data_IF_818246823812
#
_entry.id   IF_818246823812
#
_cell.length_a   1.000
_cell.length_b   1.000
_cell.length_c   1.000
_cell.angle_alpha   90.00
_cell.angle_beta   90.00
_cell.angle_gamma   90.00
#
_symmetry.space_group_name_H-M   'P 1'
#
loop_
_entity.id
_entity.type
_entity.pdbx_description
1 polymer ?
#
# COMPACT_ATOMS: atom_id res chain seq x y z
N UNK A 1 -75.96 -17.07 49.67
CA UNK A 1 -74.61 -18.44 49.29
C UNK A 1 -74.48 -17.92 47.42
N UNK A 2 -73.63 -17.22 47.59
CA UNK A 2 -73.02 -17.06 45.80
C UNK A 2 -71.49 -17.13 45.64
N UNK A 3 -71.59 -18.80 45.03
CA UNK A 3 -70.01 -19.42 44.75
C UNK A 3 -69.97 -18.62 43.68
N UNK A 4 -68.60 -17.50 43.99
CA UNK A 4 -67.75 -17.16 42.36
C UNK A 4 -66.86 -18.63 42.07
N UNK A 5 -66.40 -18.67 40.63
CA UNK A 5 -66.00 -19.32 40.05
C UNK A 5 -65.01 -18.55 39.09
N UNK A 6 -63.55 -18.85 39.49
CA UNK A 6 -63.06 -17.69 38.93
C UNK A 6 -61.98 -18.80 37.55
N UNK A 7 -61.98 -18.16 36.65
CA UNK A 7 -61.56 -18.73 35.27
C UNK A 7 -59.62 -18.65 35.24
N UNK A 8 -59.55 -19.59 35.32
CA UNK A 8 -57.62 -18.99 35.14
C UNK A 8 -57.44 -19.83 33.49
N UNK A 9 -57.52 -18.57 32.77
CA UNK A 9 -57.06 -18.43 31.32
C UNK A 9 -55.46 -19.13 31.24
N UNK A 10 -54.99 -20.41 30.85
CA UNK A 10 -53.51 -20.10 30.26
C UNK A 10 -53.53 -20.21 29.07
N UNK A 11 -52.22 -18.63 29.04
CA UNK A 11 -51.41 -17.78 28.23
C UNK A 11 -50.34 -18.74 27.31
N UNK A 12 -50.40 -19.82 26.39
CA UNK A 12 -49.51 -20.85 25.78
C UNK A 12 -48.60 -20.00 25.17
N UNK A 13 -47.23 -19.15 25.79
CA UNK A 13 -46.49 -18.56 24.93
C UNK A 13 -46.00 -19.89 24.04
N UNK A 14 -45.86 -19.93 22.88
CA UNK A 14 -45.12 -20.15 21.94
C UNK A 14 -43.73 -19.59 21.87
N UNK A 15 -42.85 -20.06 22.32
CA UNK A 15 -41.61 -19.66 21.79
C UNK A 15 -41.63 -20.24 20.64
N UNK A 16 -40.65 -19.14 19.71
CA UNK A 16 -40.33 -19.85 18.38
C UNK A 16 -39.05 -19.37 18.42
N UNK A 17 -38.37 -20.03 18.82
CA UNK A 17 -36.95 -20.32 18.78
C UNK A 17 -36.31 -20.27 17.10
N UNK A 18 -36.14 -18.46 17.07
CA UNK A 18 -35.25 -18.84 15.92
C UNK A 18 -33.70 -18.99 16.20
N UNK A 19 -33.37 -20.41 15.44
CA UNK A 19 -31.90 -20.99 15.09
C UNK A 19 -31.32 -19.49 14.04
N UNK A 20 -30.55 -18.78 14.49
CA UNK A 20 -29.81 -17.99 14.54
C UNK A 20 -28.58 -19.27 13.75
N UNK A 21 -28.18 -19.26 12.69
CA UNK A 21 -26.91 -19.87 11.82
C UNK A 21 -25.71 -19.19 12.72
N UNK A 22 -25.06 -19.63 13.62
CA UNK A 22 -23.96 -19.05 14.13
C UNK A 22 -22.96 -19.54 12.89
N UNK A 23 -22.66 -18.68 12.11
CA UNK A 23 -21.55 -18.58 11.44
C UNK A 23 -20.08 -18.66 12.42
N UNK A 24 -19.98 -19.66 12.53
CA UNK A 24 -18.49 -19.84 13.00
C UNK A 24 -17.30 -19.41 12.17
N UNK A 25 -17.27 -17.69 12.70
CA UNK A 25 -15.85 -17.35 12.79
C UNK A 25 -14.87 -17.75 13.47
N UNK A 26 -13.70 -18.68 12.18
CA UNK A 26 -13.00 -19.00 13.05
C UNK A 26 -11.96 -17.96 13.71
N UNK A 27 -12.19 -18.10 14.99
CA UNK A 27 -11.45 -17.48 16.09
C UNK A 27 -10.29 -18.07 16.18
N UNK A 28 -9.26 -17.17 15.63
CA UNK A 28 -7.97 -17.31 15.76
C UNK A 28 -7.82 -16.94 17.19
N UNK A 29 -7.35 -17.41 18.10
CA UNK A 29 -7.38 -17.47 19.42
C UNK A 29 -6.06 -16.26 19.32
N UNK A 30 -5.56 -14.91 20.20
CA UNK A 30 -4.58 -14.11 19.83
C UNK A 30 -2.92 -14.99 20.07
N UNK A 31 -3.28 -15.72 20.77
CA UNK A 31 -2.29 -16.73 21.31
C UNK A 31 -1.70 -17.44 20.01
N UNK A 32 -2.82 -17.88 18.94
CA UNK A 32 -2.79 -18.92 17.53
C UNK A 32 -1.39 -17.89 16.42
N UNK A 33 -2.37 -16.27 16.32
CA UNK A 33 -1.85 -15.32 16.10
C UNK A 33 -0.61 -14.95 15.87
N UNK A 34 0.13 -15.04 16.98
CA UNK A 34 1.27 -15.03 17.79
C UNK A 34 2.16 -16.16 17.54
N UNK A 35 1.65 -16.52 17.29
CA UNK A 35 2.53 -18.23 17.85
C UNK A 35 3.98 -18.37 16.31
N UNK A 36 4.69 -18.10 16.42
CA UNK A 36 5.94 -18.33 15.83
C UNK A 36 6.85 -19.73 15.52
N UNK A 37 6.14 -20.59 16.37
CA UNK A 37 6.60 -22.25 16.74
C UNK A 37 6.85 -22.57 15.37
N UNK A 38 7.97 -23.08 15.03
CA UNK A 38 8.27 -23.45 13.63
C UNK A 38 8.67 -22.51 12.22
N UNK A 39 8.69 -21.26 12.61
CA UNK A 39 8.56 -20.23 11.35
C UNK A 39 10.63 -20.28 11.93
N UNK A 40 11.28 -19.84 10.96
CA UNK A 40 12.33 -19.43 10.57
C UNK A 40 12.71 -18.05 10.66
N UNK A 41 12.83 -17.76 12.10
CA UNK A 41 13.09 -15.92 12.09
C UNK A 41 14.24 -16.34 12.26
N UNK A 42 15.22 -15.67 12.02
CA UNK A 42 16.46 -15.30 11.98
C UNK A 42 17.09 -14.44 13.55
N UNK A 43 15.66 -13.57 14.12
CA UNK A 43 16.12 -12.71 15.14
C UNK A 43 14.73 -12.97 15.98
N UNK A 44 14.68 -12.23 17.32
CA UNK A 44 13.04 -12.58 18.05
C UNK A 44 12.04 -11.62 17.24
N UNK A 45 10.92 -11.93 17.10
CA UNK A 45 9.93 -10.28 16.35
C UNK A 45 9.86 -10.68 15.60
N UNK A 46 10.28 -12.10 14.31
CA UNK A 46 9.92 -12.18 12.91
C UNK A 46 10.64 -11.42 12.15
N UNK A 47 11.55 -10.91 12.36
CA UNK A 47 12.48 -10.43 11.68
C UNK A 47 13.69 -11.52 10.40
N UNK A 48 13.94 -11.41 9.59
CA UNK A 48 14.16 -12.02 8.44
C UNK A 48 15.19 -11.52 7.71
N UNK A 49 16.54 -11.80 8.05
CA UNK A 49 17.45 -10.95 6.24
C UNK A 49 17.65 -12.02 5.34
N UNK A 50 16.85 -11.72 3.81
CA UNK A 50 16.87 -12.34 3.29
C UNK A 50 17.90 -12.14 1.82
N UNK A 51 19.01 -12.93 1.64
CA UNK A 51 19.67 -12.65 0.54
C UNK A 51 18.94 -13.03 -1.05
N UNK A 52 19.69 -12.08 -1.77
CA UNK A 52 19.30 -11.98 -2.91
C UNK A 52 20.24 -11.76 -3.54
N UNK A 53 20.39 -12.05 -4.88
CA UNK A 53 21.44 -12.03 -5.86
C UNK A 53 20.83 -11.11 -7.26
N UNK A 54 21.85 -10.10 -7.43
CA UNK A 54 21.64 -8.85 -8.50
C UNK A 54 22.63 -8.96 -9.40
N UNK A 55 22.16 -8.13 -10.66
CA UNK A 55 23.76 -8.63 -12.05
C UNK A 55 24.84 -7.90 -10.90
N UNK A 56 24.75 -6.99 -10.38
CA UNK A 56 25.81 -6.56 -9.41
C UNK A 56 26.95 -7.29 -8.00
N UNK A 57 26.05 -8.64 -7.77
CA UNK A 57 26.85 -9.24 -6.72
C UNK A 57 25.55 -9.51 -5.77
N UNK A 58 25.63 -10.05 -4.47
CA UNK A 58 24.62 -10.52 -3.19
C UNK A 58 24.39 -9.52 -2.48
N UNK A 59 23.43 -9.09 -2.03
CA UNK A 59 22.97 -8.44 -0.97
C UNK A 59 21.98 -8.88 0.07
N UNK A 60 21.93 -8.24 1.02
CA UNK A 60 20.47 -8.76 1.70
C UNK A 60 19.82 -7.47 1.80
N UNK A 61 18.32 -7.79 2.30
CA UNK A 61 16.82 -7.40 2.29
C UNK A 61 16.66 -7.89 3.63
N UNK A 62 16.10 -6.91 4.57
CA UNK A 62 15.06 -6.70 5.66
C UNK A 62 13.31 -7.03 5.80
N UNK A 63 13.06 -8.04 5.69
CA UNK A 63 12.17 -8.04 6.37
C UNK A 63 11.35 -8.44 7.69
N UNK A 64 10.28 -7.80 7.90
CA UNK A 64 9.29 -8.53 9.49
C UNK A 64 8.25 -9.30 9.72
N UNK A 65 8.39 -10.17 9.70
CA UNK A 65 6.38 -11.09 9.44
C UNK A 65 5.59 -10.85 10.98
N UNK A 66 3.98 -10.32 11.08
CA UNK A 66 3.69 -9.74 12.30
C UNK A 66 2.55 -11.03 11.65
N UNK A 67 2.28 -11.71 12.45
CA UNK A 67 1.45 -12.31 12.94
C UNK A 67 1.44 -14.43 12.59
N UNK A 68 0.56 -15.05 12.05
CA UNK A 68 0.34 -16.11 11.48
C UNK A 68 -0.95 -16.64 11.07
N UNK A 69 -0.81 -16.39 9.62
CA UNK A 69 -2.34 -16.87 9.36
C UNK A 69 -1.34 -18.16 7.60
N UNK A 70 -2.55 -19.09 7.80
CA UNK A 70 -2.07 -20.21 6.81
C UNK A 70 -2.68 -19.51 4.72
N UNK A 71 -3.67 -18.55 4.77
CA UNK A 71 -4.22 -18.18 4.08
C UNK A 71 -4.49 -17.15 3.31
N UNK A 72 -4.16 -16.18 4.37
CA UNK A 72 -3.56 -14.25 4.10
C UNK A 72 -2.48 -14.31 4.69
N UNK A 73 -1.11 -13.91 3.64
CA UNK A 73 -0.10 -12.73 3.92
C UNK A 73 0.24 -11.79 3.09
N UNK A 74 0.08 -11.06 3.46
CA UNK A 74 0.47 -9.35 2.36
C UNK A 74 1.99 -9.15 2.95
N UNK A 75 2.83 -8.95 1.47
CA UNK A 75 3.79 -8.40 1.33
C UNK A 75 3.59 -6.68 0.96
N UNK A 76 3.79 -5.89 1.97
CA UNK A 76 3.80 -4.45 1.79
C UNK A 76 4.96 -3.91 1.20
N UNK A 77 4.52 -3.54 0.25
CA UNK A 77 5.93 -2.75 -0.80
C UNK A 77 5.88 -1.30 -1.11
N UNK A 78 6.71 -0.77 -0.05
CA UNK A 78 6.46 0.63 0.68
C UNK A 78 7.14 1.51 -1.03
N UNK A 79 6.12 2.62 -0.92
CA UNK A 79 6.86 3.57 -1.78
C UNK A 79 7.52 4.75 -2.26
N UNK A 80 8.17 5.20 -2.09
CA UNK A 80 9.32 6.38 -2.24
C UNK A 80 9.45 6.62 -4.01
N UNK A 81 10.28 5.47 -4.78
CA UNK A 81 11.32 4.53 -4.20
C UNK A 81 12.62 4.87 -3.21
N UNK A 82 12.92 4.23 -2.49
CA UNK A 82 13.81 4.12 -1.16
C UNK A 82 13.01 4.75 0.03
N UNK A 83 11.93 4.93 0.27
CA UNK A 83 11.21 4.88 1.42
C UNK A 83 11.56 3.94 2.18
N UNK A 84 10.78 3.35 3.17
CA UNK A 84 11.34 2.65 4.39
C UNK A 84 9.38 1.63 5.17
N UNK A 85 9.79 0.83 5.61
CA UNK A 85 8.73 -0.28 5.86
C UNK A 85 7.65 0.46 6.91
N UNK A 86 8.51 2.04 7.85
CA UNK A 86 7.81 2.70 8.77
C UNK A 86 6.73 3.47 8.61
N UNK A 87 6.23 3.51 7.44
CA UNK A 87 5.45 4.27 6.84
C UNK A 87 4.17 3.06 6.88
N UNK A 88 4.00 1.62 6.98
CA UNK A 88 2.90 1.17 7.25
C UNK A 88 3.26 0.70 8.37
N UNK A 89 3.36 1.12 9.50
CA UNK A 89 2.95 0.72 10.97
C UNK A 89 1.38 1.35 11.59
N UNK A 90 0.87 2.17 10.35
CA UNK A 90 -0.48 1.90 11.10
C UNK A 90 -1.59 1.00 10.70
N UNK A 91 -0.60 -0.02 10.16
CA UNK A 91 -1.25 -1.67 9.57
C UNK A 91 -1.17 -2.27 11.02
N UNK A 92 -0.35 -1.91 11.84
CA UNK A 92 -0.69 -2.61 13.24
C UNK A 92 -1.50 -2.77 13.93
N UNK A 93 -2.71 -0.95 13.99
CA UNK A 93 -3.70 -0.80 14.31
C UNK A 93 -4.95 -1.63 14.28
N UNK A 94 -4.67 -2.50 12.17
CA UNK A 94 -6.11 -3.50 11.98
C UNK A 94 -5.71 -4.56 11.84
N UNK A 95 -4.83 -5.25 11.25
CA UNK A 95 -4.35 -6.45 10.32
C UNK A 95 -4.03 -7.06 11.77
N UNK A 96 -4.00 -7.41 12.90
CA UNK A 96 -4.06 -8.11 13.60
C UNK A 96 -5.24 -8.47 14.02
N UNK A 97 -5.95 -7.68 14.53
CA UNK A 97 -7.62 -7.87 15.14
C UNK A 97 -8.29 -8.53 13.85
N UNK A 98 -7.98 -8.42 12.71
CA UNK A 98 -8.20 -8.98 11.33
C UNK A 98 -7.98 -10.98 11.23
N UNK A 99 -6.72 -11.18 12.16
CA UNK A 99 -6.05 -12.09 12.11
C UNK A 99 -5.41 -12.56 10.82
N UNK A 100 -4.91 -11.16 9.79
CA UNK A 100 -3.82 -10.74 8.74
C UNK A 100 -2.32 -11.11 8.97
N UNK A 101 -2.02 -12.15 8.49
CA UNK A 101 -0.44 -12.34 8.31
C UNK A 101 0.13 -11.12 7.09
N UNK A 102 1.25 -10.46 8.11
CA UNK A 102 1.70 -9.33 6.78
C UNK A 102 2.90 -9.37 7.09
N UNK A 103 3.79 -8.78 6.40
CA UNK A 103 5.00 -8.64 5.95
C UNK A 103 5.86 -7.25 5.79
N UNK A 104 6.76 -6.80 6.64
CA UNK A 104 6.96 -5.60 6.72
C UNK A 104 8.65 -5.65 5.45
N UNK A 105 9.05 -4.72 4.55
CA UNK A 105 9.66 -5.06 3.71
C UNK A 105 10.24 -3.68 3.15
N UNK A 106 11.63 -4.28 3.90
CA UNK A 106 12.53 -2.41 3.30
C UNK A 106 13.65 -3.08 2.00
N UNK A 107 13.25 -2.71 0.78
CA UNK A 107 13.47 -2.93 -0.54
C UNK A 107 14.94 -2.52 -0.43
N UNK A 108 15.86 -3.44 -1.50
CA UNK A 108 17.58 -2.88 -1.20
C UNK A 108 17.71 -1.15 -1.77
N UNK A 109 18.11 -0.66 -0.89
CA UNK A 109 18.61 0.59 -0.93
C UNK A 109 17.58 1.30 0.03
N UNK A 110 17.30 0.22 1.02
CA UNK A 110 16.06 1.11 2.07
C UNK A 110 16.53 0.61 3.69
N UNK A 111 16.67 1.67 4.65
CA UNK A 111 17.24 1.77 5.70
C UNK A 111 18.20 0.60 6.33
N UNK A 112 16.81 -0.50 6.80
CA UNK A 112 17.52 -2.02 7.11
C UNK A 112 17.95 -3.20 5.76
N UNK A 113 17.59 -2.72 5.39
CA UNK A 113 18.98 -3.44 4.06
C UNK A 113 20.18 -2.97 3.79
N UNK A 114 20.53 -3.84 2.88
CA UNK A 114 21.87 -3.43 1.98
C UNK A 114 21.68 -1.83 1.43
N UNK A 115 22.75 -0.87 1.44
CA UNK A 115 22.64 0.56 0.75
C UNK A 115 23.63 0.23 -0.16
N UNK A 116 23.03 -0.26 -1.14
CA UNK A 116 25.21 -0.44 -2.27
C UNK A 116 24.38 1.27 -2.97
N UNK A 117 25.67 1.55 -3.58
CA UNK A 117 26.57 2.78 -3.71
C UNK A 117 25.96 3.07 -5.60
N UNK A 118 25.84 1.87 -6.19
CA UNK A 118 25.80 1.43 -7.95
C UNK A 118 24.43 2.16 -8.13
N UNK A 119 24.29 2.65 -8.84
CA UNK A 119 23.19 3.25 -9.12
C UNK A 119 22.55 2.62 -10.29
N UNK A 120 23.36 1.80 -11.09
CA UNK A 120 22.54 0.80 -11.84
C UNK A 120 21.83 -0.22 -11.64
N UNK A 121 21.61 -0.81 -10.12
CA UNK A 121 20.97 -1.31 -8.96
C UNK A 121 19.32 -0.54 -8.96
N UNK A 122 19.46 0.69 -9.22
CA UNK A 122 17.91 1.19 -8.96
C UNK A 122 17.00 1.18 -10.11
N UNK A 123 16.29 -0.07 -10.81
CA UNK A 123 16.29 -0.15 -11.79
C UNK A 123 15.21 -1.12 -11.54
N UNK A 124 13.54 -0.68 -12.35
CA UNK A 124 12.62 -1.39 -12.08
C UNK A 124 12.62 -2.97 -12.14
N UNK A 125 12.97 -3.41 -12.98
CA UNK A 125 12.88 -5.09 -13.71
C UNK A 125 13.60 -5.88 -12.46
N UNK A 126 15.18 -5.11 -12.17
CA UNK A 126 15.74 -5.48 -10.89
C UNK A 126 14.90 -5.75 -9.48
N UNK A 127 14.07 -4.57 -9.38
CA UNK A 127 13.23 -4.53 -8.24
C UNK A 127 12.20 -5.67 -8.13
N UNK A 128 11.35 -6.09 -9.50
CA UNK A 128 10.50 -7.34 -9.81
C UNK A 128 11.54 -8.26 -9.72
N UNK A 129 12.74 -9.04 -9.76
CA UNK A 129 12.88 -10.15 -9.87
C UNK A 129 13.57 -9.82 -7.93
N UNK A 130 14.19 -9.06 -7.17
CA UNK A 130 14.02 -9.04 -5.53
C UNK A 130 12.48 -9.19 -5.40
N UNK A 131 11.62 -8.89 -5.48
CA UNK A 131 10.47 -9.38 -4.96
C UNK A 131 9.92 -10.72 -5.25
N UNK A 132 10.66 -11.15 -6.39
CA UNK A 132 10.30 -12.61 -6.28
C UNK A 132 11.50 -13.76 -6.05
N UNK A 133 12.40 -13.20 -5.26
CA UNK A 133 13.59 -13.73 -4.38
C UNK A 133 13.00 -13.87 -3.14
N UNK A 134 12.21 -12.60 -2.35
CA UNK A 134 11.27 -12.19 -1.32
C UNK A 134 10.73 -13.43 -1.48
N UNK A 135 9.52 -13.40 -2.34
CA UNK A 135 8.30 -13.96 -2.20
C UNK A 135 8.81 -15.30 -1.68
N UNK A 136 10.10 -16.20 -2.98
CA UNK A 136 10.56 -17.39 -2.59
C UNK A 136 10.78 -17.96 -0.93
N UNK A 137 11.75 -16.51 -0.65
CA UNK A 137 11.90 -17.31 0.28
C UNK A 137 11.04 -16.87 1.65
N UNK A 138 10.25 -16.30 1.67
CA UNK A 138 9.35 -16.05 2.44
C UNK A 138 8.05 -17.57 2.89
N UNK A 139 8.12 -18.30 1.33
CA UNK A 139 7.37 -19.01 1.35
C UNK A 139 5.84 -19.01 1.00
N UNK A 140 5.80 -17.23 0.27
CA UNK A 140 4.51 -17.20 -0.40
C UNK A 140 4.18 -17.91 -1.82
N UNK A 141 2.48 -18.22 -1.75
CA UNK A 141 2.12 -19.16 -2.92
C UNK A 141 0.90 -18.27 -3.20
N UNK A 142 0.46 -18.94 -4.58
CA UNK A 142 -0.97 -18.43 -4.87
C UNK A 142 -1.98 -18.81 -4.15
N UNK A 143 -1.93 -20.05 -2.74
CA UNK A 143 -2.87 -19.94 -2.01
C UNK A 143 -2.93 -19.10 -0.85
N UNK A 144 -2.08 -17.98 -0.90
CA UNK A 144 -1.88 -17.67 0.67
C UNK A 144 -1.38 -16.28 -0.02
N UNK A 145 -0.68 -15.54 -1.05
CA UNK A 145 0.08 -13.96 -1.39
C UNK A 145 -0.81 -13.40 -1.82
N UNK A 146 -0.86 -12.27 -1.20
CA UNK A 146 -1.49 -10.85 -1.09
C UNK A 146 0.24 -9.92 -1.31
N UNK A 147 0.26 -9.46 -2.70
CA UNK A 147 1.07 -8.20 -2.94
C UNK A 147 0.13 -6.77 -2.49
N UNK A 148 0.53 -5.95 -1.84
CA UNK A 148 0.44 -4.75 -1.39
C UNK A 148 1.20 -3.70 -2.21
N UNK A 149 1.18 -2.63 -2.86
CA UNK A 149 2.11 -1.91 -3.21
C UNK A 149 1.31 -0.49 -3.13
N UNK A 150 2.06 0.76 -2.81
CA UNK A 150 1.66 1.99 -2.93
C UNK A 150 2.44 3.14 -2.87
N UNK A 151 2.05 3.58 -4.26
CA UNK A 151 2.78 4.53 -4.72
C UNK A 151 4.12 3.81 -5.45
N UNK A 152 5.31 4.33 -5.70
CA UNK A 152 5.74 3.84 -5.85
C UNK A 152 6.09 1.93 -5.89
N UNK A 153 5.82 1.62 -4.52
CA UNK A 153 5.25 0.35 -4.94
C UNK A 153 4.20 -0.53 -5.63
N UNK A 154 3.04 0.36 -5.80
CA UNK A 154 2.14 0.49 -6.97
C UNK A 154 2.53 0.21 -8.74
N UNK A 155 3.84 0.70 -8.71
CA UNK A 155 4.65 0.68 -9.99
C UNK A 155 5.13 -0.80 -9.89
N UNK A 156 5.88 -0.93 -8.61
CA UNK A 156 6.39 -2.67 -8.05
C UNK A 156 5.75 -3.60 -8.49
N UNK A 157 4.08 -3.41 -7.87
CA UNK A 157 3.03 -4.50 -7.76
C UNK A 157 2.53 -4.90 -9.33
N UNK A 158 2.22 -3.49 -10.18
CA UNK A 158 1.79 -3.51 -11.37
C UNK A 158 2.66 -4.47 -12.24
N UNK A 159 4.20 -4.09 -12.41
CA UNK A 159 4.96 -4.71 -13.24
C UNK A 159 5.03 -6.27 -12.67
N UNK A 160 5.32 -6.41 -11.41
CA UNK A 160 4.99 -7.77 -10.30
C UNK A 160 4.02 -8.80 -11.42
N UNK A 161 3.04 -7.95 -11.54
CA UNK A 161 1.64 -8.75 -11.78
C UNK A 161 1.92 -9.39 -13.07
N UNK A 162 2.41 -8.52 -14.21
CA UNK A 162 2.49 -8.62 -15.33
C UNK A 162 3.45 -9.87 -15.88
N UNK A 163 3.96 -10.10 -14.99
CA UNK A 163 5.11 -10.81 -14.76
C UNK A 163 5.13 -12.19 -14.00
N UNK A 164 4.56 -12.35 -13.16
CA UNK A 164 4.52 -13.34 -12.21
C UNK A 164 3.30 -13.66 -11.52
N UNK A 165 1.73 -13.36 -11.73
CA UNK A 165 0.85 -12.97 -11.11
C UNK A 165 0.45 -14.51 -10.88
N UNK A 166 0.95 -15.98 -11.46
CA UNK A 166 0.45 -16.81 -11.11
C UNK A 166 0.96 -17.52 -10.08
N UNK A 167 1.84 -16.44 -9.08
CA UNK A 167 2.30 -16.77 -7.33
C UNK A 167 0.99 -15.88 -6.87
N UNK A 168 0.25 -14.77 -7.39
CA UNK A 168 -0.38 -14.21 -6.40
C UNK A 168 -1.97 -14.75 -6.31
N UNK A 169 -2.38 -14.75 -4.95
CA UNK A 169 -4.17 -14.71 -4.56
C UNK A 169 -4.93 -13.20 -4.72
N UNK A 170 -4.32 -12.40 -4.26
CA UNK A 170 -4.44 -11.13 -4.49
C UNK A 170 -3.04 -9.76 -5.02
N UNK A 171 -3.80 -8.89 -5.86
CA UNK A 171 -3.25 -7.69 -5.95
C UNK A 171 -3.71 -6.68 -5.45
N UNK A 172 -2.94 -5.52 -4.54
CA UNK A 172 -3.27 -4.22 -4.24
C UNK A 172 -2.63 -3.54 -4.48
N UNK A 173 -3.10 -2.00 -5.62
CA UNK A 173 -2.43 -1.17 -5.65
C UNK A 173 -3.19 0.27 -5.18
N UNK A 174 -2.62 1.04 -3.95
CA UNK A 174 -2.99 2.22 -3.26
C UNK A 174 -2.41 3.05 -4.00
N UNK A 175 -3.32 4.29 -4.51
CA UNK A 175 -2.86 5.42 -4.79
C UNK A 175 -1.45 5.59 -5.93
N UNK A 176 -1.58 4.82 -6.46
CA UNK A 176 -0.80 4.87 -8.03
C UNK A 176 -1.74 4.52 -9.12
N UNK A 177 -1.17 5.24 -10.58
CA UNK A 177 -2.02 5.56 -11.24
C UNK A 177 -0.78 4.28 -12.18
N UNK A 178 -1.27 4.05 -13.64
CA UNK A 178 -0.93 2.91 -14.18
C UNK A 178 0.34 3.57 -15.57
N UNK A 179 0.16 5.22 -15.47
CA UNK A 179 0.99 5.86 -16.67
C UNK A 179 1.71 7.20 -15.61
N UNK A 180 3.16 6.67 -16.01
CA UNK A 180 3.77 8.18 -14.97
C UNK A 180 3.46 9.25 -16.48
N UNK A 181 3.83 9.45 -17.45
CA UNK A 181 3.06 10.66 -18.12
C UNK A 181 1.80 11.08 -18.22
N UNK A 182 0.41 10.10 -17.46
CA UNK A 182 -0.59 10.88 -17.19
C UNK A 182 -0.37 11.46 -16.12
N UNK A 183 0.77 10.90 -14.68
CA UNK A 183 0.93 11.61 -13.71
C UNK A 183 1.21 12.92 -13.70
N UNK A 184 2.08 12.82 -14.77
CA UNK A 184 2.41 14.37 -14.74
C UNK A 184 1.85 15.32 -15.33
N UNK A 185 1.05 15.07 -16.62
CA UNK A 185 -0.01 15.49 -16.86
C UNK A 185 -0.84 16.23 -16.15
N UNK A 186 -1.02 15.20 -15.14
CA UNK A 186 -2.27 15.58 -13.97
C UNK A 186 -1.71 16.89 -12.89
N UNK A 187 -0.69 16.28 -12.94
CA UNK A 187 0.44 17.58 -11.74
C UNK A 187 0.30 19.19 -12.12
N UNK A 188 0.82 18.83 -13.84
CA UNK A 188 1.18 20.22 -14.50
C UNK A 188 -0.23 21.09 -14.71
N UNK A 189 -1.49 20.28 -15.12
CA UNK A 189 -2.38 20.69 -15.57
C UNK A 189 -3.62 20.59 -14.86
N UNK A 190 -3.41 20.07 -13.73
CA UNK A 190 -4.83 20.13 -12.76
C UNK A 190 -4.73 20.59 -11.43
N UNK A 191 -3.17 20.12 -11.07
CA UNK A 191 -3.13 20.38 -9.35
C UNK A 191 -2.11 21.65 -9.34
N UNK A 192 -1.22 21.71 -10.58
CA UNK A 192 -0.59 23.25 -10.21
C UNK A 192 -0.85 24.63 -10.11
N UNK A 193 -1.88 24.35 -11.28
CA UNK A 193 -3.15 25.39 -11.34
C UNK A 193 -3.95 26.14 -10.19
N UNK A 194 -4.05 24.71 -9.38
CA UNK A 194 -4.40 25.24 -7.85
C UNK A 194 -3.81 25.97 -6.51
N UNK A 195 -2.58 25.71 -6.70
CA UNK A 195 -1.50 26.50 -6.33
C UNK A 195 -1.96 28.23 -6.00
N UNK A 196 -1.41 28.99 -5.07
CA UNK A 196 -1.31 30.04 -5.61
C UNK A 196 -0.85 30.58 -6.50
N UNK A 197 -1.02 31.72 -6.96
CA UNK A 197 -0.12 32.21 -8.38
C UNK A 197 1.08 32.67 -7.83
N UNK A 198 1.61 33.16 -6.94
CA UNK A 198 2.71 34.03 -6.76
C UNK A 198 3.61 32.42 -5.80
N UNK A 199 3.03 31.57 -5.24
CA UNK A 199 3.72 30.42 -4.84
C UNK A 199 4.16 29.41 -6.28
N UNK A 200 3.23 29.26 -7.35
CA UNK A 200 3.43 28.99 -8.23
C UNK A 200 4.21 29.11 -9.36
N UNK A 201 4.44 30.49 -9.28
CA UNK A 201 5.53 31.36 -9.91
C UNK A 201 7.05 31.27 -9.44
N UNK A 202 6.94 31.14 -7.95
CA UNK A 202 8.28 30.78 -7.17
C UNK A 202 8.72 29.61 -7.59
N UNK A 203 7.60 28.54 -7.48
CA UNK A 203 8.74 27.21 -7.69
C UNK A 203 8.74 26.79 -9.01
N UNK A 204 8.43 27.22 -10.52
CA UNK A 204 8.65 27.73 -11.29
C UNK A 204 9.65 27.78 -11.73
N UNK A 205 10.27 29.08 -10.86
CA UNK A 205 11.85 29.72 -11.02
C UNK A 205 12.91 28.70 -10.77
N UNK A 206 12.53 27.77 -9.75
CA UNK A 206 13.52 27.07 -9.50
C UNK A 206 13.41 25.64 -10.61
N UNK A 207 12.29 25.14 -10.87
CA UNK A 207 12.26 23.89 -11.74
C UNK A 207 12.52 24.10 -13.21
N UNK A 208 12.69 25.77 -13.63
CA UNK A 208 13.91 26.40 -15.16
C UNK A 208 15.03 26.13 -15.06
N UNK A 209 15.79 26.03 -13.79
CA UNK A 209 16.91 26.17 -13.24
C UNK A 209 17.36 24.88 -12.64
N UNK A 210 16.35 23.91 -12.79
CA UNK A 210 16.79 22.78 -12.04
C UNK A 210 17.39 22.59 -10.87
N UNK A 211 16.84 23.78 -9.57
CA UNK A 211 17.90 23.66 -8.38
C UNK A 211 16.86 23.36 -7.57
N UNK A 212 16.83 21.90 -7.65
CA UNK A 212 15.31 21.19 -6.60
C UNK A 212 16.20 20.91 -5.65
N UNK A 213 17.37 21.47 -5.30
CA UNK A 213 17.96 20.50 -3.87
C UNK A 213 17.79 22.29 -3.18
N UNK A 214 17.63 22.91 -3.20
CA UNK A 214 17.31 24.50 -2.75
C UNK A 214 15.99 24.32 -1.99
N UNK A 215 16.60 24.93 -0.14
CA UNK A 215 15.92 24.56 0.56
C UNK A 215 14.52 25.64 0.73
N UNK A 216 14.26 26.51 -0.05
CA UNK A 216 13.25 27.77 -0.50
C UNK A 216 12.36 26.76 -1.65
N UNK A 217 12.73 25.72 -2.09
CA UNK A 217 11.88 25.51 -3.57
C UNK A 217 11.51 24.11 -2.31
N UNK A 218 11.97 23.20 -1.71
CA UNK A 218 11.06 21.92 -0.81
C UNK A 218 10.48 22.86 -0.13
N UNK A 219 10.66 23.96 0.83
CA UNK A 219 9.30 24.47 1.70
C UNK A 219 8.31 25.01 0.60
N UNK A 220 8.69 25.42 -0.15
CA UNK A 220 7.40 25.79 -0.84
C UNK A 220 6.37 24.74 -1.33
N UNK A 221 6.97 23.54 -1.92
CA UNK A 221 6.48 22.35 -2.07
C UNK A 221 5.49 21.75 -1.04
N UNK A 222 6.49 21.33 -0.14
CA UNK A 222 5.88 20.98 1.03
C UNK A 222 4.70 21.60 1.53
N UNK A 223 4.92 23.14 1.86
CA UNK A 223 3.55 23.83 2.60
C UNK A 223 2.34 23.96 1.97
N UNK A 224 2.65 24.00 0.51
CA UNK A 224 1.68 24.37 -0.11
C UNK A 224 1.24 23.10 -1.50
N UNK A 225 1.68 22.12 -1.64
CA UNK A 225 1.67 21.24 -2.60
C UNK A 225 1.34 19.48 -1.34
N UNK A 226 2.43 19.03 -0.56
CA UNK A 226 2.18 18.15 0.41
C UNK A 226 1.09 18.35 1.14
N UNK A 227 1.09 19.08 1.86
CA UNK A 227 -0.17 19.42 2.72
C UNK A 227 -1.65 18.94 2.24
N UNK A 228 -1.92 19.53 0.44
CA UNK A 228 -3.01 19.40 0.32
C UNK A 228 -3.04 17.59 -0.53
N UNK A 229 -1.93 17.70 -0.98
CA UNK A 229 -2.10 16.04 -1.48
C UNK A 229 -1.45 14.58 -1.33
N UNK A 230 -0.17 14.99 -0.41
CA UNK A 230 0.58 13.69 -0.30
C UNK A 230 -0.58 13.30 1.73
N UNK A 231 -0.35 14.41 2.37
CA UNK A 231 -1.20 13.90 3.57
C UNK A 231 -1.69 14.61 4.12
N UNK A 232 -3.07 15.11 4.24
CA UNK A 232 -4.06 16.54 4.50
C UNK A 232 -4.03 16.75 6.12
N UNK A 233 -3.25 16.88 6.55
CA UNK A 233 -3.14 17.25 8.19
C UNK A 233 -1.71 18.20 8.23
N UNK A 234 -1.71 19.63 8.89
CA UNK A 234 -1.02 19.95 9.73
C UNK A 234 0.58 19.80 9.84
N UNK A 235 1.42 20.06 9.20
CA UNK A 235 2.29 19.60 9.39
C UNK A 235 3.23 19.12 10.72
N UNK A 236 2.62 19.94 11.88
CA UNK A 236 3.35 19.39 13.10
C UNK A 236 2.59 18.22 13.58
N UNK A 237 1.26 17.60 13.04
CA UNK A 237 0.77 16.61 13.21
C UNK A 237 0.64 15.47 12.55
N UNK A 238 1.59 15.74 11.42
CA UNK A 238 2.02 14.47 10.55
C UNK A 238 2.52 13.34 11.77
N UNK A 239 1.73 12.07 11.48
CA UNK A 239 2.35 11.03 12.39
C UNK A 239 3.72 10.70 12.09
N UNK A 240 4.18 10.20 13.44
CA UNK A 240 5.98 9.67 13.49
C UNK A 240 6.44 8.50 12.87
N UNK A 241 5.67 7.77 12.53
CA UNK A 241 6.30 6.47 11.59
C UNK A 241 6.21 7.44 10.18
N UNK A 242 5.64 8.36 9.77
CA UNK A 242 5.53 8.84 8.82
C UNK A 242 7.11 9.94 8.23
N UNK A 243 6.88 11.05 9.41
CA UNK A 243 8.51 11.62 10.24
C UNK A 243 9.59 10.63 9.85
N UNK A 244 9.46 9.40 10.45
CA UNK A 244 10.77 8.82 10.61
C UNK A 244 11.03 8.13 9.01
N UNK A 245 10.24 7.58 8.22
CA UNK A 245 10.19 7.23 6.61
C UNK A 245 11.02 8.36 6.03
N UNK A 246 10.42 9.27 6.48
CA UNK A 246 11.08 10.98 5.32
C UNK A 246 12.39 10.61 5.73
N UNK A 247 12.70 10.41 7.23
CA UNK A 247 14.36 10.85 7.64
C UNK A 247 14.56 9.47 7.38
N UNK A 248 14.30 8.56 7.12
CA UNK A 248 14.98 7.54 6.45
C UNK A 248 15.20 7.03 4.75
N UNK A 249 14.35 7.75 4.05
CA UNK A 249 14.83 8.15 2.75
C UNK A 249 16.16 7.84 1.95
N UNK A 250 16.40 7.13 1.12
CA UNK A 250 17.34 6.99 0.40
C UNK A 250 17.19 7.86 -0.89
N UNK A 251 17.71 8.67 -0.59
CA UNK A 251 17.68 10.00 -1.87
C UNK A 251 18.35 9.49 -2.74
N UNK A 252 19.41 8.71 -3.40
CA UNK A 252 20.05 7.98 -4.35
C UNK A 252 19.17 7.34 -5.01
N UNK A 253 18.48 6.57 -4.28
CA UNK A 253 17.27 5.64 -5.20
C UNK A 253 16.14 7.07 -5.27
N UNK A 254 15.86 7.73 -5.18
CA UNK A 254 14.45 8.45 -5.20
C UNK A 254 14.45 8.86 -5.77
N UNK A 255 16.00 10.07 -6.30
CA UNK A 255 15.80 10.81 -7.23
C UNK A 255 16.23 10.13 -8.47
N UNK A 256 17.47 9.23 -8.22
CA UNK A 256 17.33 8.17 -9.71
C UNK A 256 16.37 7.73 -10.40
N UNK A 257 15.09 7.82 -9.51
CA UNK A 257 13.96 6.42 -10.10
C UNK A 257 12.78 7.19 -10.18
N UNK A 258 12.64 8.51 -9.23
CA UNK A 258 11.46 9.36 -9.11
C UNK A 258 11.49 10.92 -9.58
N UNK A 259 12.69 11.52 -8.86
CA UNK A 259 12.77 12.62 -9.53
C UNK A 259 13.41 13.58 -7.82
N UNK A 260 12.96 14.58 -8.13
CA UNK A 260 13.38 15.56 -6.97
C UNK A 260 12.32 15.49 -5.85
N UNK A 261 10.99 15.62 -6.24
CA UNK A 261 9.54 15.77 -5.54
C UNK A 261 8.58 15.13 -5.18
N UNK A 262 7.39 15.26 -4.82
CA UNK A 262 6.25 14.71 -5.37
C UNK A 262 5.53 15.55 -6.59
N UNK A 263 5.89 17.11 -6.87
CA UNK A 263 5.34 17.87 -7.35
C UNK A 263 5.82 17.35 -9.44
N UNK A 264 5.23 15.93 -9.24
CA UNK A 264 5.32 15.56 -10.35
C UNK A 264 6.70 15.01 -10.84
N UNK A 265 7.07 14.13 -11.34
CA UNK A 265 8.45 13.36 -11.93
C UNK A 265 9.57 14.54 -13.09
N UNK A 266 10.46 14.59 -12.89
CA UNK A 266 11.12 15.81 -13.18
C UNK A 266 12.42 14.96 -13.49
N UNK A 267 13.73 15.96 -14.31
CA UNK A 267 14.73 15.41 -14.48
C UNK A 267 14.74 14.18 -15.30
N UNK A 268 16.03 13.56 -15.16
CA UNK A 268 16.28 12.53 -15.87
C UNK A 268 15.72 11.09 -15.04
N UNK A 269 14.85 11.16 -14.43
CA UNK A 269 14.22 9.89 -13.55
C UNK A 269 13.75 8.76 -14.73
N UNK A 270 14.23 7.62 -14.32
CA UNK A 270 14.56 6.46 -15.14
C UNK A 270 12.74 5.94 -15.05
N UNK A 271 11.90 6.55 -14.07
CA UNK A 271 10.62 6.17 -14.32
C UNK A 271 9.83 6.42 -15.21
N UNK A 272 10.31 8.06 -15.88
CA UNK A 272 9.45 9.31 -16.77
C UNK A 272 8.49 8.45 -17.90
N UNK A 273 8.53 7.48 -18.57
CA UNK A 273 8.19 6.88 -19.40
C UNK A 273 7.54 5.38 -19.05
N UNK A 274 7.44 5.12 -18.02
CA UNK A 274 6.90 3.58 -17.75
C UNK A 274 5.19 3.94 -17.36
N UNK A 275 4.27 3.28 -18.32
CA UNK A 275 3.12 3.16 -18.93
C UNK A 275 2.77 2.01 -18.99
N UNK A 276 1.54 1.23 -18.30
CA UNK A 276 1.14 -0.12 -18.24
C UNK A 276 -0.20 -0.02 -18.86
N UNK A 277 -0.96 0.99 -19.07
CA UNK A 277 -2.58 0.51 -19.57
C UNK A 277 -2.37 -0.30 -20.42
N UNK A 278 -2.18 -0.31 -21.56
CA UNK A 278 -2.39 -1.23 -22.48
C UNK A 278 -2.30 -2.56 -22.39
N UNK A 279 -1.09 -2.87 -21.12
CA UNK A 279 -1.41 -4.37 -20.57
C UNK A 279 -2.15 -4.88 -19.71
N UNK A 280 -2.73 -3.78 -18.88
CA UNK A 280 -3.52 -4.12 -17.09
C UNK A 280 -4.74 -5.21 -17.85
N UNK A 281 -4.83 -5.21 -18.52
CA UNK A 281 -6.13 -6.61 -19.42
C UNK A 281 -5.39 -7.64 -19.29
N UNK A 282 -4.09 -7.72 -19.09
CA UNK A 282 -3.24 -9.29 -19.35
C UNK A 282 -3.32 -9.48 -17.52
N UNK A 283 -3.49 -8.72 -16.73
CA UNK A 283 -3.61 -9.20 -15.32
C UNK A 283 -5.21 -9.95 -15.05
N UNK A 284 -4.99 -11.04 -14.94
CA UNK A 284 -6.53 -11.85 -14.38
C UNK A 284 -6.56 -11.97 -12.65
N UNK A 285 -5.75 -11.95 -11.65
CA UNK A 285 -5.92 -12.01 -10.47
C UNK A 285 -6.85 -11.10 -10.10
N UNK A 286 -7.16 -11.53 -8.70
CA UNK A 286 -7.91 -10.31 -8.01
C UNK A 286 -7.48 -9.31 -7.97
N UNK A 287 -8.09 -8.11 -8.01
CA UNK A 287 -6.95 -6.86 -8.11
C UNK A 287 -7.98 -5.68 -7.32
N UNK A 288 -7.38 -4.75 -6.46
CA UNK A 288 -7.84 -3.93 -5.40
C UNK A 288 -7.23 -2.58 -6.09
N UNK A 289 -7.55 -1.39 -6.82
CA UNK A 289 -7.30 -0.40 -6.96
C UNK A 289 -7.59 0.75 -5.81
N UNK A 290 -6.99 1.28 -5.34
CA UNK A 290 -7.18 2.27 -3.98
C UNK A 290 -7.14 3.77 -4.61
N UNK A 291 -7.87 4.61 -4.44
CA UNK A 291 -7.33 6.03 -4.57
C UNK A 291 -8.41 6.85 -4.11
N UNK A 292 -7.39 8.00 -3.69
CA UNK A 292 -8.40 9.07 -3.07
C UNK A 292 -8.48 10.54 -3.87
N UNK A 293 -9.68 11.39 -3.33
CA UNK A 293 -9.88 12.33 -3.91
C UNK A 293 -8.85 13.64 -4.17
N UNK A 294 -8.24 13.93 -2.98
CA UNK A 294 -7.10 14.74 -2.80
C UNK A 294 -5.52 14.72 -3.26
N UNK A 295 -5.69 13.41 -4.17
CA UNK A 295 -4.29 12.43 -4.15
C UNK A 295 -3.29 13.53 -5.32
N UNK A 296 -2.01 13.67 -5.13
CA UNK A 296 -0.95 14.08 -6.28
C UNK A 296 -1.45 13.39 -7.66
N UNK A 297 -2.36 11.71 -7.70
CA UNK A 297 -2.36 11.30 -8.87
C UNK A 297 -3.63 10.91 -8.98
N UNK A 298 -4.64 11.40 -10.51
CA UNK A 298 -5.62 11.05 -10.59
C UNK A 298 -6.43 10.10 -10.63
N UNK A 299 -7.35 10.46 -9.10
CA UNK A 299 -8.21 8.88 -8.93
C UNK A 299 -9.52 8.25 -10.25
N UNK A 300 -9.36 9.00 -10.81
CA UNK A 300 -9.76 8.71 -12.56
C UNK A 300 -9.49 7.38 -13.17
N UNK A 301 -7.84 7.63 -13.05
CA UNK A 301 -7.29 6.96 -13.34
C UNK A 301 -6.89 5.86 -12.67
N UNK A 302 -6.83 5.41 -11.29
CA UNK A 302 -6.86 4.70 -10.61
C UNK A 302 -7.68 3.89 -10.63
N UNK A 303 -9.20 4.03 -10.62
CA UNK A 303 -10.43 3.39 -11.05
C UNK A 303 -10.96 2.70 -12.15
N UNK A 304 -9.80 3.70 -13.94
CA UNK A 304 -9.68 2.93 -14.39
C UNK A 304 -8.50 1.53 -14.60
N UNK A 305 -7.28 2.05 -13.50
CA UNK A 305 -7.27 0.22 -13.44
C UNK A 305 -7.53 -0.58 -12.98
N UNK A 306 -8.78 -0.69 -11.93
CA UNK A 306 -9.97 -1.96 -11.80
C UNK A 306 -10.92 -1.62 -12.90
N UNK A 307 -10.95 -1.26 -13.82
CA UNK A 307 -11.66 -1.58 -15.21
C UNK A 307 -10.98 -2.22 -16.27
N UNK A 308 -9.56 -2.35 -16.07
CA UNK A 308 -8.88 -2.75 -17.42
C UNK A 308 -8.99 -3.94 -16.84
N UNK A 309 -8.27 -4.24 -16.06
CA UNK A 309 -8.03 -5.56 -14.81
C UNK A 309 -9.13 -6.75 -15.40
N UNK A 310 -9.09 -8.02 -15.50
CA UNK A 310 -9.90 -8.57 -16.01
C UNK A 310 -10.95 -9.05 -14.37
N UNK A 311 -10.23 -8.94 -13.03
CA UNK A 311 -11.00 -9.28 -11.56
C UNK A 311 -10.72 -7.98 -10.75
N UNK A 312 -11.14 -6.89 -11.21
CA UNK A 312 -10.86 -5.42 -10.90
C UNK A 312 -12.07 -4.70 -9.49
N UNK A 313 -11.66 -4.26 -8.61
CA UNK A 313 -12.71 -3.73 -7.38
C UNK A 313 -11.74 -2.38 -7.52
N UNK A 314 -12.36 -1.26 -7.43
CA UNK A 314 -12.08 0.06 -6.87
C UNK A 314 -12.36 0.44 -5.42
N UNK A 315 -11.74 1.16 -4.59
CA UNK A 315 -11.68 1.74 -3.75
C UNK A 315 -11.54 3.35 -3.44
N UNK A 316 -12.47 4.01 -3.34
CA UNK A 316 -12.01 5.57 -3.39
C UNK A 316 -12.72 5.95 -1.59
N UNK A 317 -10.92 6.72 -1.42
CA UNK A 317 -11.50 7.70 -0.23
C UNK A 317 -11.36 8.86 -0.27
N UNK A 318 -12.68 9.40 0.35
CA UNK A 318 -13.09 10.76 -0.54
C UNK A 318 -12.81 11.58 0.22
N UNK A 319 -12.10 11.58 1.73
CA UNK A 319 -11.93 12.70 2.50
C UNK A 319 -10.28 12.48 2.65
N UNK A 320 -9.58 11.02 1.37
CA UNK A 320 -8.65 11.33 1.68
C UNK A 320 -7.22 11.81 0.56
N UNK A 321 -5.98 12.17 0.84
CA UNK A 321 -4.82 12.17 -0.09
C UNK A 321 -3.75 11.13 -0.84
N UNK A 322 -2.90 11.02 -0.89
CA UNK A 322 -1.60 10.17 -1.29
C UNK A 322 -1.22 8.82 -0.35
N UNK A 323 -1.70 9.63 1.22
CA UNK A 323 -1.35 8.61 2.40
C UNK A 323 -2.55 8.58 2.66
N UNK A 324 -3.70 8.29 2.30
CA UNK A 324 -5.06 7.62 2.47
C UNK A 324 -5.27 6.81 3.54
N UNK A 325 -4.09 6.04 3.90
CA UNK A 325 -3.90 5.21 5.01
C UNK A 325 -3.69 6.14 6.70
N UNK A 326 -3.46 7.33 6.37
CA UNK A 326 -3.27 8.05 7.76
C UNK A 326 -4.75 9.09 7.60
N UNK A 327 -5.28 9.59 6.30
CA UNK A 327 -6.21 11.31 6.33
C UNK A 327 -7.05 10.41 6.12
N UNK A 328 -7.41 8.73 5.63
CA UNK A 328 -8.72 8.44 5.23
C UNK A 328 -9.08 7.02 5.77
N UNK A 329 -8.42 6.90 7.17
CA UNK A 329 -7.75 5.76 7.70
C UNK A 329 -8.69 4.55 7.84
N UNK A 330 -10.26 5.13 8.36
CA UNK A 330 -11.12 3.95 8.06
C UNK A 330 -11.82 3.80 6.93
N UNK A 331 -11.77 4.25 5.73
CA UNK A 331 -12.45 3.86 4.55
C UNK A 331 -11.88 3.06 4.18
N UNK A 332 -10.46 3.68 3.95
CA UNK A 332 -9.55 2.75 3.83
C UNK A 332 -8.55 1.45 4.08
N UNK A 333 -8.73 1.19 5.14
CA UNK A 333 -8.93 -0.02 6.07
C UNK A 333 -9.94 -0.62 5.92
N UNK A 334 -11.15 -0.31 6.22
CA UNK A 334 -12.58 -1.29 6.34
C UNK A 334 -12.83 -2.03 4.38
N UNK A 335 -12.76 -0.92 3.46
CA UNK A 335 -12.42 -1.65 2.23
C UNK A 335 -11.18 -2.44 2.11
N UNK A 336 -10.01 -1.81 2.47
CA UNK A 336 -8.91 -2.95 1.77
C UNK A 336 -8.64 -4.22 2.49
N UNK A 337 -9.38 -4.59 3.77
CA UNK A 337 -9.71 -5.54 4.53
C UNK A 337 -10.55 -6.60 4.15
N UNK A 338 -12.59 -5.38 3.83
CA UNK A 338 -12.80 -6.37 3.04
C UNK A 338 -12.67 -6.73 1.84
N UNK A 339 -11.77 -6.48 0.70
CA UNK A 339 -11.20 -7.23 -0.28
C UNK A 339 -10.43 -8.01 -0.05
N UNK A 340 -9.43 -8.32 1.08
CA UNK A 340 -8.47 -9.67 1.20
C UNK A 340 -9.50 -10.81 1.65
N UNK A 341 -10.44 -10.29 2.44
CA UNK A 341 -11.56 -11.42 3.49
C UNK A 341 -12.28 -11.96 2.07
N UNK A 342 -13.01 -11.27 1.23
CA UNK A 342 -13.98 -11.27 0.24
C UNK A 342 -12.73 -12.68 -0.99
N UNK A 343 -11.55 -12.14 -1.25
CA UNK A 343 -11.09 -13.08 -2.67
C UNK A 343 -10.20 -14.32 -1.57
N UNK A 344 -10.10 -14.31 -0.17
CA UNK A 344 -9.97 -15.28 0.54
C UNK A 344 -11.05 -16.16 0.49
N UNK A 345 -12.36 -15.62 1.36
CA UNK A 345 -13.35 -16.59 1.04
C UNK A 345 -13.69 -16.91 -0.40
N UNK A 346 -13.98 -16.71 -1.44
CA UNK A 346 -14.34 -17.02 -3.40
C UNK A 346 -15.26 -16.06 -2.87
N UNK A 347 -15.87 -14.87 -2.25
CA UNK A 347 -16.85 -14.32 -2.47
C UNK A 347 -16.55 -12.87 -2.98
N UNK A 348 -15.55 -12.75 -4.29
CA UNK A 348 -15.24 -11.37 -4.77
C UNK A 348 -15.60 -11.90 -6.00
#
# INVERSE_FOLDING_TARGET
MKTNLLYFLFFAFVLTSCKSEIKTSINISDTDYLDSSGKEDQYLGGIKMIPITTPKGDFNVWTKRVGNNPTIKVLLLHGGPGMTHEIYESFDGYFPNEGIEYYYYDQLGSYYSDQPKDLSLWDLDRFVEEVEQVRIALGLTNDNFYLYGQSWGGILGMQYALKYQEHLKGLIISNMVPSIPDYQKYSDEVLAPKLDPEVLKEIMVYEAKEDYTNARYMELVVNNYYTEHIIRLPIEEWPEPLNRSFKHINHDVYVTMQGPSEFGIKGDANLKYWDVKADLHKITVPTLSIGATHDTMDPEQMKFISEEVQNGRFLLCPNGSHLSQFDDQKVYFEGLIKFIKDVDSGAF
#
